data_IF_681934777419
#
_entry.id   IF_681934777419
#
_cell.length_a   1.000
_cell.length_b   1.000
_cell.length_c   1.000
_cell.angle_alpha   90.00
_cell.angle_beta   90.00
_cell.angle_gamma   90.00
#
_symmetry.space_group_name_H-M   'P 1'
#
loop_
_entity.id
_entity.type
_entity.pdbx_description
1 polymer ?
#
# COMPACT_ATOMS: atom_id res chain seq x y z
N UNK A 1 -15.77 23.56 -12.06
CA UNK A 1 -14.69 23.47 -10.98
C UNK A 1 -14.84 22.73 -9.71
N UNK A 2 -13.71 21.83 -9.91
CA UNK A 2 -13.56 20.45 -9.26
C UNK A 2 -13.22 20.97 -7.55
N UNK A 3 -14.36 20.73 -6.76
CA UNK A 3 -14.38 20.58 -5.37
C UNK A 3 -13.34 19.81 -4.98
N UNK A 4 -11.93 21.18 -5.05
CA UNK A 4 -10.90 20.86 -3.79
C UNK A 4 -10.50 21.10 -2.14
N UNK A 5 -11.74 21.05 -1.73
CA UNK A 5 -12.41 20.84 0.00
C UNK A 5 -11.33 19.79 0.17
N UNK A 6 -10.33 19.52 1.09
CA UNK A 6 -10.04 18.15 1.14
C UNK A 6 -11.02 17.34 2.37
N UNK A 7 -11.27 16.32 1.97
CA UNK A 7 -12.24 15.47 2.51
C UNK A 7 -11.69 14.52 4.23
N UNK A 8 -12.31 15.98 4.91
CA UNK A 8 -12.26 15.45 6.01
C UNK A 8 -12.85 14.46 6.60
N UNK A 9 -11.63 13.51 7.68
CA UNK A 9 -11.61 12.64 8.47
C UNK A 9 -12.51 12.21 9.36
N UNK A 10 -13.15 10.70 8.84
CA UNK A 10 -14.64 11.09 9.11
C UNK A 10 -14.41 10.24 11.00
N UNK A 11 -13.65 10.21 11.20
CA UNK A 11 -13.11 9.96 12.54
C UNK A 11 -11.57 10.63 13.20
N UNK A 12 -11.21 10.84 14.13
CA UNK A 12 -10.03 11.20 14.64
C UNK A 12 -9.23 9.99 14.91
N UNK A 13 -8.51 10.20 14.36
CA UNK A 13 -7.37 9.23 14.18
C UNK A 13 -6.83 8.96 15.96
N UNK A 14 -7.01 7.37 16.27
CA UNK A 14 -6.78 6.90 17.82
C UNK A 14 -5.55 6.27 17.84
N UNK A 15 -4.75 7.26 17.32
CA UNK A 15 -3.14 7.47 17.29
C UNK A 15 -2.47 8.43 17.26
N UNK A 16 -1.78 9.49 17.66
CA UNK A 16 -1.56 11.02 17.52
C UNK A 16 -0.94 10.71 16.34
N UNK A 17 -0.79 12.09 15.72
CA UNK A 17 -0.25 11.74 14.07
C UNK A 17 1.55 12.33 14.97
N UNK A 18 2.20 12.01 15.24
CA UNK A 18 3.69 12.37 15.50
C UNK A 18 4.16 12.59 14.47
N UNK A 19 4.58 14.41 14.69
CA UNK A 19 5.22 14.85 13.39
C UNK A 19 6.44 14.43 12.68
N UNK A 20 7.26 13.22 13.13
CA UNK A 20 8.80 13.01 13.49
C UNK A 20 8.16 11.77 11.93
N UNK A 21 6.96 10.41 12.43
CA UNK A 21 7.01 9.33 11.54
C UNK A 21 6.40 10.29 10.37
N UNK A 22 5.14 11.24 10.03
CA UNK A 22 5.23 11.94 8.90
C UNK A 22 6.23 12.13 7.92
N UNK A 23 7.45 12.57 8.10
CA UNK A 23 8.49 12.34 7.93
C UNK A 23 9.03 11.29 6.62
N UNK A 24 9.20 10.60 6.92
CA UNK A 24 9.68 9.11 5.99
C UNK A 24 8.81 8.60 4.90
N UNK A 25 7.87 8.92 5.59
CA UNK A 25 5.99 8.56 4.59
C UNK A 25 6.54 8.97 3.51
N UNK A 26 6.54 10.79 3.68
CA UNK A 26 6.96 11.61 2.53
C UNK A 26 8.02 11.54 1.80
N UNK A 27 9.11 11.06 2.38
CA UNK A 27 10.44 10.83 1.79
C UNK A 27 10.11 9.59 0.90
N UNK A 28 9.82 8.71 1.26
CA UNK A 28 9.17 7.42 0.44
C UNK A 28 8.58 7.66 -0.49
N UNK A 29 7.25 8.14 -0.44
CA UNK A 29 6.57 8.70 -1.83
C UNK A 29 7.08 9.43 -2.53
N UNK A 30 7.65 10.44 -2.30
CA UNK A 30 9.04 11.47 -3.26
C UNK A 30 9.79 10.28 -4.18
N UNK A 31 10.29 9.33 -2.93
CA UNK A 31 11.31 8.62 -3.80
C UNK A 31 10.33 7.43 -4.69
N UNK A 32 9.59 7.47 -4.66
CA UNK A 32 8.61 6.17 -5.37
C UNK A 32 7.56 6.73 -6.35
N UNK A 33 7.79 8.41 -6.09
CA UNK A 33 6.59 8.71 -7.19
C UNK A 33 7.01 8.30 -8.86
N UNK A 34 8.09 8.32 -9.33
CA UNK A 34 8.57 8.16 -10.54
C UNK A 34 9.51 6.74 -10.41
N UNK A 35 9.52 5.79 -9.68
CA UNK A 35 10.05 4.57 -9.75
C UNK A 35 9.31 3.65 -10.41
N UNK A 36 9.59 2.60 -10.89
CA UNK A 36 8.62 1.10 -11.15
C UNK A 36 8.13 0.31 -10.48
N UNK A 37 6.92 -0.12 -10.20
CA UNK A 37 6.24 -0.86 -9.21
C UNK A 37 7.14 -2.12 -8.91
N UNK A 38 7.96 -2.25 -9.25
CA UNK A 38 8.40 -3.68 -8.76
C UNK A 38 9.56 -3.18 -7.87
N UNK A 39 10.11 -1.80 -8.20
CA UNK A 39 11.19 -1.41 -7.21
C UNK A 39 10.51 -0.76 -6.11
N UNK A 40 9.18 -0.38 -5.75
CA UNK A 40 8.88 -0.01 -4.61
C UNK A 40 8.24 -1.44 -3.88
N UNK A 41 7.33 -2.62 -4.73
CA UNK A 41 7.42 -3.82 -4.20
C UNK A 41 8.80 -4.42 -3.46
N UNK A 42 9.66 -4.39 -4.49
CA UNK A 42 10.81 -4.75 -3.58
C UNK A 42 11.41 -4.23 -2.06
N UNK A 43 11.25 -3.42 -2.71
CA UNK A 43 11.65 -2.20 -1.19
C UNK A 43 10.45 -2.56 0.02
N UNK A 44 9.21 -2.33 -0.19
CA UNK A 44 8.06 -2.80 0.37
C UNK A 44 8.41 -4.17 1.59
N UNK A 45 8.52 -5.33 0.62
CA UNK A 45 9.25 -6.29 1.08
C UNK A 45 9.88 -6.92 1.98
N UNK A 46 10.85 -6.12 1.20
CA UNK A 46 12.61 -5.98 2.08
C UNK A 46 12.48 -5.49 3.41
N UNK A 47 11.72 -4.11 3.18
CA UNK A 47 11.43 -3.58 4.82
C UNK A 47 10.74 -4.12 5.91
N UNK A 48 8.94 -4.80 4.81
CA UNK A 48 8.01 -5.12 5.63
C UNK A 48 7.84 -6.62 6.11
N UNK A 49 8.49 -7.29 5.29
CA UNK A 49 7.93 -8.78 5.30
C UNK A 49 8.59 -9.06 6.74
N UNK A 50 7.79 -10.23 7.27
CA UNK A 50 6.37 -10.33 7.26
C UNK A 50 5.30 -10.06 7.11
N UNK A 51 5.46 -8.38 8.52
CA UNK A 51 3.96 -7.88 8.60
C UNK A 51 3.51 -7.36 7.46
N UNK A 52 4.02 -7.29 6.59
CA UNK A 52 3.34 -6.81 5.51
C UNK A 52 2.49 -7.57 4.48
N UNK A 53 1.49 -7.72 4.30
CA UNK A 53 0.59 -8.28 3.17
C UNK A 53 0.04 -7.62 2.07
N UNK A 54 -0.48 -7.95 0.77
CA UNK A 54 -0.89 -7.50 -0.39
C UNK A 54 -2.67 -7.69 -0.48
N UNK A 55 -3.62 -6.90 -0.17
CA UNK A 55 -4.63 -7.02 -0.10
C UNK A 55 -5.48 -6.82 -1.94
N UNK A 56 -6.21 -7.67 -2.20
CA UNK A 56 -6.67 -7.56 -3.73
C UNK A 56 -7.91 -8.23 -3.90
N UNK A 57 -8.72 -7.46 -4.13
CA UNK A 57 -10.11 -8.13 -4.55
C UNK A 57 -10.49 -8.94 -5.36
N UNK A 58 -9.44 -9.28 -6.30
CA UNK A 58 -9.74 -10.07 -7.40
C UNK A 58 -9.93 -9.56 -9.11
N UNK A 59 -9.87 -7.67 -8.73
CA UNK A 59 -9.64 -7.45 -10.34
C UNK A 59 -7.86 -7.40 -10.99
N UNK A 60 -7.83 -6.93 -11.92
CA UNK A 60 -6.97 -7.17 -12.68
C UNK A 60 -5.81 -6.64 -12.15
N UNK A 61 -5.42 -5.18 -11.81
CA UNK A 61 -4.62 -4.73 -11.26
C UNK A 61 -4.19 -5.49 -9.40
N UNK A 62 -5.15 -5.82 -8.92
CA UNK A 62 -4.82 -7.19 -7.94
C UNK A 62 -3.79 -8.14 -8.26
N UNK A 63 -4.58 -8.34 -9.31
CA UNK A 63 -3.80 -9.92 -9.81
C UNK A 63 -2.07 -9.27 -10.13
N UNK A 64 -2.13 -8.29 -11.60
CA UNK A 64 -0.69 -7.92 -11.33
C UNK A 64 0.30 -7.61 -10.29
N UNK A 65 -0.33 -7.16 -9.66
CA UNK A 65 0.22 -6.89 -7.96
C UNK A 65 0.62 -7.65 -7.63
N UNK A 66 0.09 -9.43 -6.97
CA UNK A 66 0.20 -10.37 -6.91
C UNK A 66 1.60 -10.87 -7.91
N UNK A 67 1.63 -11.57 -9.15
CA UNK A 67 2.25 -11.66 -10.11
C UNK A 67 3.85 -10.93 -9.48
N UNK A 68 3.58 -9.52 -9.77
CA UNK A 68 4.99 -9.51 -9.04
C UNK A 68 5.54 -9.19 -7.97
N UNK A 69 4.60 -9.56 -6.91
CA UNK A 69 5.02 -9.41 -5.62
C UNK A 69 5.85 -10.56 -5.28
N UNK A 70 5.06 -11.93 -6.04
CA UNK A 70 5.06 -13.32 -5.67
C UNK A 70 6.61 -13.54 -6.77
N UNK A 71 6.67 -12.92 -7.49
CA UNK A 71 8.50 -12.90 -8.42
C UNK A 71 9.60 -12.57 -7.66
N UNK A 72 9.70 -11.46 -7.05
CA UNK A 72 9.94 -10.40 -6.20
C UNK A 72 10.64 -11.34 -4.70
N UNK A 73 9.02 -12.51 -3.91
CA UNK A 73 8.99 -12.94 -3.11
C UNK A 73 8.11 -14.13 -3.39
N UNK A 74 8.40 -15.05 -3.00
CA UNK A 74 7.32 -16.56 -3.16
C UNK A 74 6.68 -16.47 -1.59
N UNK A 75 7.43 -15.92 -1.00
CA UNK A 75 6.66 -16.45 0.59
C UNK A 75 6.03 -14.76 0.92
N UNK A 76 5.78 -14.04 -0.23
CA UNK A 76 4.96 -12.68 0.14
C UNK A 76 3.23 -13.31 0.67
N UNK A 77 2.67 -12.41 1.63
CA UNK A 77 1.52 -12.25 2.24
C UNK A 77 0.28 -11.99 1.29
N UNK A 78 -0.70 -12.52 1.17
CA UNK A 78 -1.58 -12.05 0.49
C UNK A 78 -2.87 -12.36 0.97
N UNK A 79 -4.04 -11.58 0.71
CA UNK A 79 -5.06 -11.81 1.13
C UNK A 79 -6.29 -10.57 0.43
N UNK A 80 -7.86 -11.69 0.70
CA UNK A 80 -8.81 -11.02 -0.39
C UNK A 80 -9.64 -10.88 0.66
N UNK A 81 -10.41 -9.91 0.80
CA UNK A 81 -11.86 -9.76 1.71
C UNK A 81 -12.92 -10.20 0.83
N UNK A 82 -13.36 -11.58 1.30
CA UNK A 82 -15.14 -11.73 0.98
C UNK A 82 -15.88 -11.00 1.74
N UNK A 83 -16.98 -10.20 1.04
CA UNK A 83 -17.74 -9.80 0.96
C UNK A 83 -19.37 -10.12 0.78
N UNK A 84 -19.58 -11.58 0.43
CA UNK A 84 -20.28 -12.58 0.10
C UNK A 84 -21.28 -12.15 -1.22
N UNK A 85 -20.45 -11.03 -1.65
CA UNK A 85 -21.48 -11.02 -2.69
C UNK A 85 -20.71 -11.43 -4.46
N UNK A 86 -19.92 -12.01 -4.07
CA UNK A 86 -19.54 -12.23 -5.94
C UNK A 86 -20.44 -12.97 -6.52
#
# INVERSE_FOLDING_TARGET
MADTDPIQPIHEPAVPFLGEEAGWVRDAADRFEGARAEELLAWALGTFHPRIAISAAGGIDGLALMDMAWRINPDVRVFTLDTGRL
#
